data_IF_583755666663
#
_entry.id   IF_583755666663
#
_cell.length_a   1.000
_cell.length_b   1.000
_cell.length_c   1.000
_cell.angle_alpha   90.00
_cell.angle_beta   90.00
_cell.angle_gamma   90.00
#
_symmetry.space_group_name_H-M   'P 1'
#
loop_
_entity.id
_entity.type
_entity.pdbx_description
1 polymer ?
#
# COMPACT_ATOMS: atom_id res chain seq x y z
N UNK A 1 31.71 -1.49 24.16
CA UNK A 1 30.43 -0.87 24.19
C UNK A 1 30.04 -0.10 23.42
N UNK A 2 31.08 0.52 22.43
CA UNK A 2 30.83 1.30 21.07
C UNK A 2 30.58 0.60 19.83
N UNK A 3 30.48 -0.86 20.06
CA UNK A 3 29.94 -1.36 18.80
C UNK A 3 28.85 -1.43 18.44
N UNK A 4 28.15 -1.99 19.64
CA UNK A 4 26.43 -2.02 19.77
C UNK A 4 25.75 -0.80 19.15
N UNK A 5 26.46 0.27 19.72
CA UNK A 5 25.56 1.66 19.31
C UNK A 5 25.77 2.06 17.83
N UNK A 6 26.45 1.45 17.31
CA UNK A 6 26.69 2.17 16.16
C UNK A 6 25.64 0.45 15.08
N UNK A 7 25.69 -0.98 15.28
CA UNK A 7 25.72 -1.98 14.19
C UNK A 7 23.77 -1.28 14.50
N UNK A 8 23.32 -1.10 15.71
CA UNK A 8 22.05 -0.45 15.90
C UNK A 8 21.48 0.63 14.75
N UNK A 9 22.32 1.72 15.28
CA UNK A 9 22.00 2.68 14.29
C UNK A 9 22.21 2.86 12.50
N UNK A 10 22.88 1.73 12.08
CA UNK A 10 22.80 1.33 10.54
C UNK A 10 21.43 0.14 10.71
N UNK A 11 21.29 -0.45 11.16
CA UNK A 11 20.18 -1.46 11.40
C UNK A 11 18.82 -0.09 11.57
N UNK A 12 18.45 0.84 12.13
CA UNK A 12 17.49 1.88 12.31
C UNK A 12 17.61 2.77 10.98
N UNK A 13 18.46 2.80 10.19
CA UNK A 13 18.49 3.65 8.85
C UNK A 13 18.46 2.97 8.17
N UNK A 14 18.56 1.42 7.93
CA UNK A 14 17.82 0.44 7.04
C UNK A 14 16.81 0.18 6.97
N UNK A 15 15.74 0.43 8.57
CA UNK A 15 14.32 0.27 8.33
C UNK A 15 13.56 1.19 7.89
N UNK A 16 13.73 2.88 8.18
CA UNK A 16 14.01 3.88 7.85
C UNK A 16 14.02 4.27 6.04
N UNK A 17 14.65 3.51 5.66
CA UNK A 17 15.00 3.58 3.65
C UNK A 17 13.40 2.36 3.32
N UNK A 18 13.60 1.33 4.08
CA UNK A 18 12.39 0.08 3.97
C UNK A 18 11.27 0.85 3.69
N UNK A 19 11.40 1.62 4.78
CA UNK A 19 9.70 2.75 4.49
C UNK A 19 9.22 3.80 4.10
N UNK A 20 10.98 4.46 3.62
CA UNK A 20 10.52 5.67 2.73
C UNK A 20 9.98 4.68 1.09
N UNK A 21 10.91 3.53 0.61
CA UNK A 21 10.47 2.47 -0.32
C UNK A 21 8.83 2.70 -0.47
N UNK A 22 8.57 2.14 0.67
CA UNK A 22 7.50 1.37 0.46
C UNK A 22 6.35 3.19 0.93
N UNK A 23 6.58 3.74 1.26
CA UNK A 23 5.70 4.98 1.32
C UNK A 23 5.69 5.53 -0.64
N UNK A 24 7.11 5.83 -1.06
CA UNK A 24 7.13 5.83 -2.74
C UNK A 24 6.08 4.76 -3.32
N UNK A 25 6.26 3.49 -3.07
CA UNK A 25 5.09 2.70 -3.85
C UNK A 25 3.49 2.90 -3.14
N UNK A 26 3.36 3.03 -2.68
CA UNK A 26 1.92 3.46 -2.21
C UNK A 26 1.51 4.72 -2.78
N UNK A 27 2.13 5.93 -3.11
CA UNK A 27 1.69 6.72 -3.60
C UNK A 27 1.43 6.40 -5.06
N UNK A 28 2.48 5.84 -5.80
CA UNK A 28 2.41 5.23 -6.87
C UNK A 28 1.36 4.23 -7.48
N UNK A 29 0.64 3.89 -6.17
CA UNK A 29 -0.36 3.33 -6.37
C UNK A 29 -1.49 3.66 -6.08
N UNK A 30 -1.62 4.80 -5.40
CA UNK A 30 -3.10 5.33 -5.02
C UNK A 30 -3.11 6.54 -6.32
N UNK A 31 -2.19 6.68 -7.43
CA UNK A 31 -2.82 7.25 -8.52
C UNK A 31 -2.76 6.36 -9.55
N UNK A 32 -2.23 5.08 -9.29
CA UNK A 32 -3.01 3.98 -10.23
C UNK A 32 -4.13 3.24 -10.30
N UNK A 33 -4.97 3.68 -8.83
CA UNK A 33 -5.90 3.30 -8.60
C UNK A 33 -7.04 4.39 -8.84
N UNK A 34 -6.55 6.00 -8.57
CA UNK A 34 -7.29 7.09 -8.89
C UNK A 34 -7.50 6.91 -10.74
N UNK A 35 -6.57 6.87 -11.26
CA UNK A 35 -6.30 6.40 -12.72
C UNK A 35 -7.51 5.28 -13.26
N UNK A 36 -7.56 4.08 -12.81
CA UNK A 36 -8.56 3.03 -12.95
C UNK A 36 -9.96 3.59 -12.56
N UNK A 37 -10.23 4.27 -11.32
CA UNK A 37 -11.37 4.68 -11.27
C UNK A 37 -12.05 5.63 -12.55
N UNK A 38 -11.13 6.60 -12.85
CA UNK A 38 -11.58 7.32 -13.99
C UNK A 38 -11.92 6.94 -14.96
N UNK A 39 -10.77 5.66 -15.42
CA UNK A 39 -11.50 5.41 -16.45
C UNK A 39 -12.66 4.29 -16.37
N UNK A 40 -13.11 3.48 -15.49
CA UNK A 40 -14.31 3.15 -15.20
C UNK A 40 -15.37 3.77 -15.41
N UNK A 41 -15.34 4.85 -14.53
CA UNK A 41 -16.05 6.18 -14.77
C UNK A 41 -16.36 6.71 -16.27
N UNK A 42 -15.51 7.04 -16.60
CA UNK A 42 -15.13 7.48 -18.28
C UNK A 42 -16.25 6.47 -18.99
N UNK A 43 -15.94 4.97 -18.74
CA UNK A 43 -15.92 3.93 -19.58
C UNK A 43 -17.81 4.26 -19.14
N UNK A 44 -18.39 4.04 -18.06
CA UNK A 44 -20.04 4.51 -17.63
C UNK A 44 -20.22 5.44 -18.08
N UNK A 45 -19.98 7.22 -18.20
CA UNK A 45 -20.69 8.07 -18.82
C UNK A 45 -20.70 7.71 -20.45
N UNK A 46 -19.66 7.28 -21.12
CA UNK A 46 -20.02 6.80 -22.40
C UNK A 46 -21.32 5.91 -22.63
N UNK A 47 -21.40 4.78 -21.89
CA UNK A 47 -22.23 3.66 -22.15
C UNK A 47 -23.88 4.65 -22.09
N UNK A 48 -23.71 5.08 -20.98
CA UNK A 48 -25.09 5.50 -20.86
C UNK A 48 -25.55 6.68 -21.74
N UNK A 49 -24.42 7.49 -21.81
CA UNK A 49 -24.83 8.09 -23.11
C UNK A 49 -24.79 7.57 -24.37
N UNK A 50 -24.48 6.59 -24.81
CA UNK A 50 -25.27 5.35 -26.38
C UNK A 50 -26.70 5.39 -25.63
N UNK A 51 -26.65 4.64 -24.46
CA UNK A 51 -27.79 4.06 -24.23
C UNK A 51 -28.94 5.26 -23.91
N UNK A 52 -28.87 6.78 -23.47
CA UNK A 52 -29.35 7.64 -23.66
C UNK A 52 -30.35 7.95 -25.12
N UNK A 53 -28.91 7.74 -25.73
CA UNK A 53 -29.39 7.82 -27.39
C UNK A 53 -30.70 6.96 -28.23
N UNK A 54 -30.71 6.31 -27.42
CA UNK A 54 -31.75 5.05 -28.29
C UNK A 54 -30.99 4.06 -28.49
N UNK A 55 -29.89 4.05 -28.78
CA UNK A 55 -29.12 2.94 -29.42
C UNK A 55 -28.35 1.82 -27.67
N UNK A 56 -28.33 0.80 -28.75
CA UNK A 56 -27.68 -0.29 -27.82
C UNK A 56 -26.00 -0.14 -27.64
N UNK A 57 -25.98 0.12 -26.50
CA UNK A 57 -24.50 0.15 -26.27
C UNK A 57 -23.39 -1.12 -26.06
N UNK A 58 -22.37 -1.13 -26.59
CA UNK A 58 -21.44 -2.37 -26.44
C UNK A 58 -20.50 -2.08 -24.90
N UNK A 59 -20.96 -3.29 -24.31
CA UNK A 59 -20.64 -3.23 -22.73
C UNK A 59 -19.11 -3.44 -22.59
N UNK A 60 -18.58 -4.12 -23.72
CA UNK A 60 -17.38 -4.65 -23.45
C UNK A 60 -16.16 -3.54 -22.96
N UNK A 61 -16.03 -2.32 -23.15
CA UNK A 61 -15.27 -1.42 -22.94
C UNK A 61 -15.48 -1.14 -21.45
N UNK A 62 -16.91 -1.15 -21.04
CA UNK A 62 -16.96 -0.91 -19.65
C UNK A 62 -16.51 -2.00 -18.58
N UNK A 63 -16.85 -3.18 -19.12
CA UNK A 63 -16.49 -4.77 -17.99
C UNK A 63 -14.83 -4.58 -18.40
N UNK A 64 -14.05 -4.22 -19.30
CA UNK A 64 -12.70 -3.95 -19.34
C UNK A 64 -12.19 -2.96 -18.15
N UNK A 65 -12.99 -1.73 -17.96
CA UNK A 65 -12.00 -0.44 -17.65
C UNK A 65 -13.02 -1.47 -16.22
N UNK A 66 -13.50 -1.89 -15.75
CA UNK A 66 -14.38 -2.48 -14.54
C UNK A 66 -12.92 -3.42 -13.69
N UNK A 67 -12.75 -4.88 -14.86
CA UNK A 67 -11.56 -5.54 -14.79
C UNK A 67 -10.56 -4.69 -13.92
N UNK A 68 -10.30 -3.55 -15.06
CA UNK A 68 -8.72 -3.34 -14.79
C UNK A 68 -8.81 -2.72 -12.97
N UNK A 69 -10.18 -2.06 -13.19
CA UNK A 69 -10.24 -1.25 -11.09
C UNK A 69 -10.37 -2.45 -10.11
N UNK A 70 -10.88 -3.59 -10.51
CA UNK A 70 -10.86 -4.68 -9.58
C UNK A 70 -9.53 -5.16 -9.33
N UNK A 71 -8.62 -5.66 -10.29
CA UNK A 71 -7.22 -5.88 -10.42
C UNK A 71 -6.85 -4.91 -9.34
N UNK A 72 -6.97 -3.65 -9.75
CA UNK A 72 -6.09 -2.41 -9.18
C UNK A 72 -6.52 -2.07 -7.37
N UNK A 73 -7.42 -2.62 -7.00
CA UNK A 73 -8.34 -3.05 -6.16
C UNK A 73 -7.55 -3.90 -5.30
N UNK A 74 -7.53 -5.22 -5.77
CA UNK A 74 -6.74 -6.60 -5.37
C UNK A 74 -5.38 -6.15 -4.93
N UNK A 75 -4.14 -5.41 -6.38
CA UNK A 75 -3.55 -4.93 -5.22
C UNK A 75 -3.33 -4.24 -4.49
N UNK A 76 -4.27 -3.21 -4.13
CA UNK A 76 -4.08 -2.20 -2.69
C UNK A 76 -4.34 -2.96 -1.63
N UNK A 77 -5.40 -4.20 -1.80
CA UNK A 77 -5.43 -4.94 -0.84
C UNK A 77 -3.95 -5.63 -0.01
N UNK A 78 -3.58 -6.19 -0.84
CA UNK A 78 -1.95 -7.24 -0.89
C UNK A 78 -0.87 -6.25 -0.28
N UNK A 79 -1.38 -5.50 -1.25
CA UNK A 79 -0.37 -4.50 -0.14
C UNK A 79 -0.18 -3.98 1.32
N UNK A 80 -1.39 -4.11 1.66
CA UNK A 80 -2.36 -3.94 2.85
C UNK A 80 -1.41 -4.65 4.01
N UNK A 81 -2.15 -5.92 3.56
CA UNK A 81 -2.01 -6.84 3.96
C UNK A 81 -0.52 -7.08 4.57
N UNK A 82 0.23 -6.78 2.91
CA UNK A 82 1.83 -6.86 3.49
C UNK A 82 2.52 -6.03 4.49
N UNK A 83 2.18 -4.94 4.66
CA UNK A 83 2.15 -3.59 5.64
C UNK A 83 1.47 -4.02 6.92
N UNK A 84 0.96 -4.22 7.20
CA UNK A 84 0.35 -4.71 8.37
C UNK A 84 1.24 -6.32 8.81
N UNK A 85 1.81 -7.30 7.77
CA UNK A 85 2.75 -8.04 8.60
C UNK A 85 3.57 -7.11 9.25
N UNK A 86 4.75 -6.45 8.10
CA UNK A 86 5.58 -5.38 8.39
C UNK A 86 5.44 -4.89 9.61
N UNK A 87 4.61 -3.97 10.38
CA UNK A 87 4.49 -3.83 11.32
C UNK A 87 3.70 -4.83 12.93
N UNK A 88 3.15 -5.65 12.43
CA UNK A 88 3.41 -6.62 13.54
C UNK A 88 4.71 -7.07 13.47
N UNK A 89 5.84 -7.26 12.62
CA UNK A 89 7.02 -7.91 12.63
C UNK A 89 7.66 -7.13 13.52
N UNK A 90 7.74 -5.83 13.20
CA UNK A 90 8.21 -4.56 13.70
C UNK A 90 8.32 -4.48 15.48
N UNK A 91 6.66 -4.33 15.92
CA UNK A 91 5.90 -4.40 17.08
C UNK A 91 6.61 -5.37 17.77
N UNK A 92 6.39 -6.71 17.52
CA UNK A 92 7.06 -7.77 18.18
C UNK A 92 9.01 -7.76 18.61
N UNK A 93 9.52 -7.27 17.49
CA UNK A 93 10.69 -6.61 17.52
C UNK A 93 10.80 -5.66 18.95
N UNK A 94 10.18 -4.78 18.82
CA UNK A 94 9.95 -4.09 20.37
C UNK A 94 9.22 -4.20 21.12
N UNK A 95 8.44 -4.74 21.38
CA UNK A 95 8.06 -5.90 22.87
C UNK A 95 9.07 -6.62 23.15
N UNK A 96 9.75 -7.31 22.50
CA UNK A 96 11.16 -8.37 22.71
C UNK A 96 11.95 -7.90 23.42
N UNK A 97 12.25 -6.10 23.81
CA UNK A 97 13.30 -5.57 24.43
C UNK A 97 13.21 -5.85 25.83
N UNK A 98 14.10 -6.61 26.47
CA UNK A 98 14.22 -6.64 27.90
C UNK A 98 14.37 -5.66 28.69
N UNK A 99 13.58 -5.02 29.39
CA UNK A 99 13.99 -3.55 30.25
C UNK A 99 15.08 -4.42 30.73
N UNK A 100 16.17 -3.32 30.87
CA UNK A 100 17.29 -3.66 30.95
C UNK A 100 17.21 -3.18 32.77
N UNK A 101 17.74 -4.22 33.42
CA UNK A 101 17.99 -4.49 34.85
C UNK A 101 18.24 -3.27 35.09
N UNK A 102 17.65 -2.15 36.17
CA UNK A 102 18.05 -1.10 36.71
C UNK A 102 18.82 -1.46 37.88
N UNK A 103 20.17 -1.19 37.75
CA UNK A 103 21.48 -1.83 38.37
C UNK A 103 20.62 -0.50 39.75
N UNK A 104 20.26 -1.40 40.89
CA UNK A 104 20.25 -0.90 42.40
C UNK A 104 21.71 -1.02 42.59
N UNK A 105 22.32 -0.08 41.82
CA UNK A 105 24.22 0.06 43.08
C UNK A 105 23.99 0.90 44.46
N UNK A 106 23.77 0.15 45.40
CA UNK A 106 24.31 0.16 46.56
C UNK A 106 25.74 0.90 47.14
#
# INVERSE_FOLDING_TARGET
>A
MSDNNKARSEEELSAIDYLADHAIHFLDTQDALGEAMHRTYKAGLEFVEVYKCGRDPDPRPLLKAFGGLQAMLGHVRDQAENLERVLDEMELRVVALPETPKDDAE
#
